data_IF_952628929625
#
_entry.id   IF_952628929625
#
_cell.length_a   1.000
_cell.length_b   1.000
_cell.length_c   1.000
_cell.angle_alpha   90.00
_cell.angle_beta   90.00
_cell.angle_gamma   90.00
#
_symmetry.space_group_name_H-M   'P 1'
#
loop_
_entity.id
_entity.type
_entity.pdbx_description
1 polymer ?
#
# COMPACT_ATOMS: atom_id res chain seq x y z
N UNK A 1 -18.16 -28.43 42.72
CA UNK A 1 -17.13 -28.52 42.08
C UNK A 1 -17.27 -29.13 40.67
N UNK A 2 -17.21 -27.71 39.80
CA UNK A 2 -17.94 -27.74 39.00
C UNK A 2 -16.88 -26.43 37.98
N UNK A 3 -15.57 -26.91 37.29
CA UNK A 3 -14.46 -25.72 36.60
C UNK A 3 -15.55 -24.82 35.84
N UNK A 4 -15.57 -24.06 35.95
CA UNK A 4 -15.96 -23.01 34.51
C UNK A 4 -14.50 -22.69 33.83
N UNK A 5 -14.51 -23.41 32.57
CA UNK A 5 -13.56 -22.98 31.60
C UNK A 5 -14.07 -22.16 30.65
N UNK A 6 -13.39 -21.25 31.01
CA UNK A 6 -13.62 -19.84 30.29
C UNK A 6 -12.13 -19.74 29.22
N UNK A 7 -12.56 -19.95 27.67
CA UNK A 7 -11.83 -20.35 26.38
C UNK A 7 -11.62 -18.52 26.80
N UNK A 8 -10.81 -18.07 27.34
CA UNK A 8 -9.79 -16.77 26.57
C UNK A 8 -9.38 -16.57 25.09
N UNK A 9 -10.65 -16.56 24.25
CA UNK A 9 -9.91 -16.42 22.97
C UNK A 9 -9.30 -14.73 23.02
N UNK A 10 -7.66 -14.86 22.81
CA UNK A 10 -7.09 -13.92 22.37
C UNK A 10 -7.82 -13.29 20.80
N UNK A 11 -8.41 -12.99 21.00
CA UNK A 11 -8.82 -11.37 20.08
C UNK A 11 -7.86 -10.35 20.08
N UNK A 12 -6.75 -10.66 19.01
CA UNK A 12 -6.00 -9.72 18.89
C UNK A 12 -6.05 -8.35 18.05
N UNK A 13 -6.89 -7.44 18.83
CA UNK A 13 -7.48 -6.30 18.81
C UNK A 13 -6.42 -5.85 17.04
N UNK A 14 -6.80 -5.68 16.24
CA UNK A 14 -6.33 -4.71 15.48
C UNK A 14 -5.69 -3.78 15.84
N UNK A 15 -4.26 -3.45 15.89
CA UNK A 15 -3.61 -2.14 16.46
C UNK A 15 -4.58 -0.93 15.74
N UNK A 16 -4.64 0.01 16.13
CA UNK A 16 -4.94 1.11 15.47
C UNK A 16 -3.67 1.62 14.70
N UNK A 17 -3.52 1.11 13.27
CA UNK A 17 -2.39 1.55 13.09
C UNK A 17 -1.19 0.76 12.05
N UNK A 18 -1.82 -0.76 12.80
CA UNK A 18 -0.88 -1.57 11.85
C UNK A 18 -1.28 -1.78 10.41
N UNK A 19 0.01 -2.27 9.46
CA UNK A 19 -0.31 -2.64 8.14
C UNK A 19 -1.06 -3.77 8.17
N UNK A 20 -2.12 -3.66 6.80
CA UNK A 20 -3.22 -5.49 6.88
C UNK A 20 -2.66 -6.39 6.79
N UNK A 21 -1.15 -6.65 6.06
CA UNK A 21 -0.30 -7.91 5.89
C UNK A 21 1.00 -7.75 6.23
N UNK A 22 1.96 -8.47 6.73
CA UNK A 22 3.22 -8.20 6.76
C UNK A 22 4.20 -9.64 5.90
N UNK A 23 3.49 -9.85 5.48
CA UNK A 23 3.87 -10.81 4.33
C UNK A 23 3.32 -10.29 3.13
N UNK A 24 3.91 -10.93 1.74
CA UNK A 24 3.26 -11.29 0.67
C UNK A 24 2.13 -11.65 -0.34
N UNK A 25 1.89 -12.97 0.74
CA UNK A 25 1.07 -13.36 0.50
C UNK A 25 -0.42 -13.15 1.33
N UNK A 26 0.25 -12.36 2.32
CA UNK A 26 -1.30 -11.92 3.20
C UNK A 26 -1.06 -9.68 2.46
N UNK A 27 -0.39 -9.86 1.62
CA UNK A 27 -0.57 -8.45 0.32
C UNK A 27 -1.61 -9.10 -0.47
N UNK A 28 -1.41 -10.11 -1.05
CA UNK A 28 -2.16 -10.51 -2.21
C UNK A 28 -3.46 -10.89 -1.72
N UNK A 29 -3.88 -11.77 -0.39
CA UNK A 29 -4.92 -11.88 -0.27
C UNK A 29 -5.75 -11.00 0.20
N UNK A 30 -4.98 -9.44 1.02
CA UNK A 30 -5.66 -8.49 1.10
C UNK A 30 -6.10 -7.68 0.09
N UNK A 31 -5.18 -7.53 -1.19
CA UNK A 31 -5.34 -7.10 -2.58
C UNK A 31 -6.74 -7.68 -3.36
N UNK A 32 -6.91 -8.93 -2.85
CA UNK A 32 -8.41 -9.54 -3.44
C UNK A 32 -9.06 -9.47 -2.47
N UNK A 33 -9.68 -9.25 -2.01
CA UNK A 33 -10.67 -8.74 -0.83
C UNK A 33 -11.31 -7.16 -0.46
N UNK A 34 -10.24 -7.02 -0.99
CA UNK A 34 -10.85 -4.97 -1.16
C UNK A 34 -11.05 -4.46 -2.57
N UNK A 35 -11.98 -3.51 -2.91
CA UNK A 35 -13.11 -3.48 -3.98
C UNK A 35 -12.53 -2.15 -4.75
N UNK A 36 -12.38 -2.70 -6.02
CA UNK A 36 -11.76 -1.82 -7.22
C UNK A 36 -13.01 -0.54 -7.83
N UNK A 37 -14.30 -0.95 -7.43
CA UNK A 37 -15.20 0.01 -7.96
C UNK A 37 -15.35 1.28 -7.70
N UNK A 38 -14.94 2.05 -6.38
CA UNK A 38 -14.58 3.27 -5.84
C UNK A 38 -12.79 3.78 -5.74
N UNK A 39 -12.51 4.21 -7.13
CA UNK A 39 -11.39 4.64 -7.25
C UNK A 39 -10.69 5.56 -6.17
N UNK A 40 -11.14 6.83 -6.03
CA UNK A 40 -11.18 7.23 -5.15
C UNK A 40 -10.44 6.80 -3.85
N UNK A 41 -11.71 5.96 -3.02
CA UNK A 41 -11.92 4.79 -2.22
C UNK A 41 -10.10 3.78 -1.94
N UNK A 42 -10.27 3.31 -3.38
CA UNK A 42 -9.01 2.63 -3.27
C UNK A 42 -7.75 3.04 -3.44
N UNK A 43 -7.54 4.07 -4.00
CA UNK A 43 -6.53 5.33 -3.81
C UNK A 43 -5.81 5.15 -2.60
N UNK A 44 -6.87 6.29 -1.69
CA UNK A 44 -6.63 6.29 -0.30
C UNK A 44 -6.57 4.52 0.79
N UNK A 45 -6.91 3.14 -0.08
CA UNK A 45 -6.32 2.57 0.85
C UNK A 45 -5.24 1.79 0.85
N UNK A 46 -4.82 2.24 -0.70
CA UNK A 46 -3.49 1.32 -0.82
C UNK A 46 -2.50 2.22 -0.61
N UNK A 47 -2.49 3.76 -0.98
CA UNK A 47 -1.68 5.05 -0.25
C UNK A 47 -1.50 4.72 1.40
N UNK A 48 -2.46 4.22 2.28
CA UNK A 48 -2.53 4.30 3.36
C UNK A 48 -1.50 2.96 3.72
N UNK A 49 -1.53 1.73 2.95
CA UNK A 49 -1.08 0.61 3.64
C UNK A 49 0.02 0.77 3.20
N UNK A 50 0.59 1.68 2.04
CA UNK A 50 2.04 1.42 1.33
C UNK A 50 2.48 2.87 2.24
N UNK A 51 1.92 3.64 3.09
CA UNK A 51 2.42 4.12 4.20
C UNK A 51 2.99 3.53 5.75
N UNK A 52 2.09 2.62 5.72
CA UNK A 52 1.99 1.83 7.22
C UNK A 52 2.88 0.99 7.15
N UNK A 53 3.42 0.42 5.49
CA UNK A 53 4.16 -0.73 5.93
C UNK A 53 6.29 -0.10 5.51
N UNK A 54 5.77 1.28 5.24
CA UNK A 54 7.07 1.84 5.69
C UNK A 54 7.46 1.77 7.02
N UNK A 55 6.60 1.45 8.03
CA UNK A 55 6.66 1.78 9.62
C UNK A 55 7.22 0.10 9.87
N UNK A 56 6.63 -1.13 9.45
CA UNK A 56 6.84 -2.42 9.66
C UNK A 56 8.03 -2.73 9.46
N UNK A 57 9.30 -3.11 10.41
CA UNK A 57 10.14 -4.05 10.33
C UNK A 57 9.99 -5.61 9.30
N UNK A 58 10.39 -5.51 8.32
CA UNK A 58 10.72 -6.63 7.30
C UNK A 58 11.97 -6.68 6.62
N UNK A 59 11.95 -8.23 6.60
CA UNK A 59 13.42 -8.86 5.99
C UNK A 59 13.45 -8.08 4.42
N UNK A 60 14.65 -7.61 3.98
CA UNK A 60 14.31 -6.91 3.14
C UNK A 60 13.91 -7.63 1.54
N UNK A 61 13.87 -8.87 1.72
CA UNK A 61 13.55 -9.47 0.49
C UNK A 61 11.79 -9.99 0.34
N UNK A 62 11.72 -10.25 1.80
CA UNK A 62 9.96 -9.54 2.20
C UNK A 62 9.47 -8.39 1.41
N UNK A 63 9.79 -7.41 2.21
CA UNK A 63 9.78 -5.68 1.62
C UNK A 63 9.59 -5.95 -0.24
N UNK A 64 10.30 -6.32 -0.93
CA UNK A 64 10.71 -6.34 -2.22
C UNK A 64 9.67 -7.16 -3.00
N UNK A 65 9.08 -8.67 -2.51
CA UNK A 65 8.25 -9.18 -3.02
C UNK A 65 6.74 -8.38 -3.05
N UNK A 66 6.54 -7.82 -1.39
CA UNK A 66 5.50 -6.99 -1.43
C UNK A 66 5.41 -5.68 -2.42
N UNK A 67 6.58 -4.93 -2.45
CA UNK A 67 6.64 -3.78 -3.35
C UNK A 67 6.06 -4.40 -4.42
N UNK A 68 7.01 -5.71 -5.88
CA UNK A 68 6.14 -6.18 -6.85
C UNK A 68 5.23 -6.25 -6.36
N UNK A 69 4.10 -6.78 -5.59
CA UNK A 69 2.88 -7.16 -5.70
C UNK A 69 1.93 -5.72 -5.71
N UNK A 70 1.90 -4.61 -5.10
CA UNK A 70 1.49 -3.57 -4.84
C UNK A 70 1.74 -2.77 -6.27
N UNK A 71 2.85 -3.28 -7.14
CA UNK A 71 3.08 -2.40 -8.21
C UNK A 71 2.16 -2.25 -9.32
N UNK A 72 1.50 -3.40 -9.50
CA UNK A 72 0.37 -3.28 -10.50
C UNK A 72 -0.47 -2.44 -9.89
N UNK A 73 -1.50 -2.43 -8.59
CA UNK A 73 -1.96 -1.25 -8.32
C UNK A 73 -2.21 0.05 -8.32
N UNK A 74 -0.66 0.26 -8.11
CA UNK A 74 -0.22 1.81 -7.96
C UNK A 74 0.33 1.76 -9.61
N UNK A 75 0.45 1.58 -10.76
CA UNK A 75 0.37 1.69 -12.37
C UNK A 75 -1.41 1.76 -12.53
N UNK A 76 -2.30 0.89 -12.01
CA UNK A 76 -3.58 1.08 -12.16
C UNK A 76 -4.03 2.44 -12.20
N UNK A 77 -3.77 3.05 -10.81
CA UNK A 77 -4.15 4.28 -10.06
C UNK A 77 -3.71 5.53 -10.57
N UNK A 78 -2.02 5.42 -11.13
CA UNK A 78 -1.65 6.31 -11.93
C UNK A 78 -2.18 6.74 -13.13
N UNK A 79 -2.29 5.41 -14.05
CA UNK A 79 -3.41 5.85 -15.02
C UNK A 79 -4.60 6.13 -15.26
N UNK A 80 -5.48 6.29 -14.11
CA UNK A 80 -6.63 6.75 -13.76
C UNK A 80 -6.46 8.17 -13.21
N UNK A 81 -5.46 8.90 -13.04
CA UNK A 81 -4.52 9.76 -12.05
C UNK A 81 -4.10 10.82 -13.45
N UNK A 82 -3.75 10.08 -14.36
CA UNK A 82 -3.40 10.43 -15.55
C UNK A 82 -4.29 10.72 -16.23
N UNK A 83 -5.21 10.32 -16.76
CA UNK A 83 -6.73 10.98 -17.27
C UNK A 83 -7.05 12.07 -16.81
N UNK A 84 -6.78 12.47 -16.27
CA UNK A 84 -7.28 13.97 -15.40
C UNK A 84 -6.16 14.88 -16.16
N UNK A 85 -5.26 15.05 -16.03
CA UNK A 85 -4.26 15.78 -16.28
C UNK A 85 -3.28 15.82 -17.43
N UNK A 86 -3.26 14.32 -18.16
CA UNK A 86 -2.98 14.31 -19.34
C UNK A 86 -2.78 14.88 -20.57
N UNK A 87 -2.06 15.42 -21.64
CA UNK A 87 -2.93 16.26 -22.88
C UNK A 87 -4.18 17.46 -22.59
N UNK A 88 -3.82 18.17 -21.34
CA UNK A 88 -4.48 18.99 -20.87
C UNK A 88 -3.91 20.07 -21.43
N UNK A 89 -4.83 21.16 -21.61
CA UNK A 89 -4.38 22.70 -22.13
C UNK A 89 -3.59 23.52 -20.82
N UNK A 90 -2.34 24.30 -21.44
CA UNK A 90 -1.65 24.79 -20.08
C UNK A 90 -2.31 25.97 -20.28
N UNK A 91 -2.03 27.04 -18.77
CA UNK A 91 -1.43 26.24 -17.67
C UNK A 91 -2.21 25.18 -17.23
N UNK A 92 -2.23 24.56 -16.52
CA UNK A 92 -3.10 23.41 -15.61
C UNK A 92 -3.71 24.17 -14.90
N UNK A 93 -4.96 24.18 -15.04
CA UNK A 93 -6.18 23.77 -14.12
C UNK A 93 -5.84 23.24 -12.35
N UNK A 94 -6.45 23.71 -11.51
CA UNK A 94 -5.94 23.56 -10.10
C UNK A 94 -6.41 21.17 -9.65
N UNK A 95 -7.04 21.45 -10.22
CA UNK A 95 -8.17 20.26 -10.23
C UNK A 95 -6.97 19.30 -11.40
N UNK A 96 -5.86 19.72 -12.18
CA UNK A 96 -5.69 18.46 -12.98
C UNK A 96 -4.02 18.65 -12.14
N UNK A 97 -3.64 20.08 -11.60
CA UNK A 97 -2.31 19.80 -10.47
C UNK A 97 -2.55 19.05 -9.38
N UNK A 98 -3.75 18.84 -8.47
CA UNK A 98 -4.13 17.85 -7.94
C UNK A 98 -4.03 16.32 -7.98
N UNK A 99 -4.38 15.92 -9.17
CA UNK A 99 -4.40 15.02 -9.78
C UNK A 99 -2.74 14.52 -10.25
N UNK A 100 -2.01 15.35 -11.10
CA UNK A 100 -0.43 14.91 -10.70
C UNK A 100 -0.16 14.76 -9.57
N UNK A 101 -0.06 15.61 -8.53
CA UNK A 101 0.89 15.64 -6.95
C UNK A 101 0.07 14.03 -6.17
N UNK A 102 -1.44 13.98 -6.27
CA UNK A 102 -1.86 12.81 -6.03
C UNK A 102 -1.09 11.67 -6.54
N UNK A 103 -0.79 11.39 -7.97
CA UNK A 103 0.22 10.48 -8.92
C UNK A 103 1.45 10.74 -8.08
N UNK A 104 2.12 12.02 -7.92
CA UNK A 104 3.29 11.72 -7.47
C UNK A 104 3.68 11.06 -5.75
N UNK A 105 3.04 11.36 -5.26
CA UNK A 105 2.43 10.92 -3.86
C UNK A 105 3.24 9.36 -3.76
N UNK A 106 1.88 9.04 -4.59
CA UNK A 106 1.35 7.61 -4.32
C UNK A 106 2.74 6.77 -5.36
N UNK A 107 3.45 7.34 -6.51
CA UNK A 107 4.65 6.94 -6.92
C UNK A 107 5.93 7.07 -5.36
N UNK A 108 5.52 7.93 -4.50
CA UNK A 108 6.96 8.14 -3.90
C UNK A 108 6.64 7.17 -2.62
N UNK A 109 5.13 6.86 -2.23
CA UNK A 109 4.94 6.11 -1.43
C UNK A 109 5.47 4.18 -1.44
N UNK A 110 5.39 3.49 -2.81
CA UNK A 110 5.91 2.97 -3.36
C UNK A 110 7.64 2.62 -3.47
N UNK A 111 8.13 3.99 -4.02
CA UNK A 111 9.67 3.82 -3.88
C UNK A 111 10.27 3.81 -2.63
N UNK A 112 9.48 4.36 -1.56
CA UNK A 112 9.85 3.99 -0.23
C UNK A 112 10.48 2.71 0.29
N UNK A 113 9.38 1.55 0.07
CA UNK A 113 9.87 0.65 -0.35
C UNK A 113 10.25 0.20 -0.56
N UNK A 114 10.92 0.34 -2.28
CA UNK A 114 12.20 -0.15 -2.73
C UNK A 114 13.14 0.34 -2.49
N UNK A 115 13.51 1.61 -1.89
CA UNK A 115 14.49 2.24 -1.61
C UNK A 115 15.49 2.00 -0.38
N UNK A 116 14.58 1.17 0.60
CA UNK A 116 14.23 0.91 2.05
C UNK A 116 15.14 -1.08 2.12
N UNK A 117 14.55 -1.85 0.69
CA UNK A 117 15.00 -2.88 0.56
C UNK A 117 16.72 -3.04 -0.53
N UNK A 118 16.50 -2.31 -1.16
CA UNK A 118 17.87 -2.03 -2.70
C UNK A 118 18.97 -2.41 -2.06
N UNK A 119 19.86 -1.67 -0.77
CA UNK A 119 21.11 -1.77 -0.48
C UNK A 119 21.06 -3.03 -0.07
N UNK A 120 20.40 -3.47 1.25
CA UNK A 120 20.43 -4.83 2.00
C UNK A 120 20.59 -6.09 0.88
N UNK A 121 19.48 -5.95 0.14
CA UNK A 121 19.60 -7.01 -1.12
C UNK A 121 20.69 -7.46 -2.00
N UNK A 122 21.28 -6.13 -2.56
CA UNK A 122 22.58 -5.60 -3.19
C UNK A 122 23.97 -6.16 -2.17
N UNK A 123 23.41 -5.90 -0.96
CA UNK A 123 24.49 -6.65 0.07
C UNK A 123 24.76 -8.07 0.61
N UNK A 124 23.59 -8.66 0.08
CA UNK A 124 23.46 -10.46 0.25
C UNK A 124 21.98 -10.90 0.81
N UNK A 125 21.32 -9.89 1.33
CA UNK A 125 20.41 -9.72 2.60
C UNK A 125 20.86 -10.61 3.48
#
# INVERSE_FOLDING_TARGET
MTNEFTLTQTQTQPSVGASAFVDADGCTAWLRAISLTNIPRYYETILVQLKRLAEVDLAPRERARIAEIVREPVMFLHTELARRYAGKPQPAAERENDAAEQALVLWHALWSQYSACLKPLLDGD
#
